data_IF_399927441215
#
_entry.id   IF_399927441215
#
_cell.length_a   1.000
_cell.length_b   1.000
_cell.length_c   1.000
_cell.angle_alpha   90.00
_cell.angle_beta   90.00
_cell.angle_gamma   90.00
#
_symmetry.space_group_name_H-M   'P 1'
#
loop_
_entity.id
_entity.type
_entity.pdbx_description
1 polymer ?
#
# COMPACT_ATOMS: atom_id res chain seq x y z
N UNK A 1 5.83 -37.27 -50.33
CA UNK A 1 4.23 -37.54 -49.80
C UNK A 1 4.71 -37.69 -48.29
N UNK A 2 3.87 -36.33 -47.65
CA UNK A 2 3.99 -36.10 -45.95
C UNK A 2 5.56 -35.70 -45.49
N UNK A 3 5.67 -34.97 -44.70
CA UNK A 3 5.39 -34.49 -43.44
C UNK A 3 5.42 -33.25 -42.76
N UNK A 4 4.70 -32.52 -42.99
CA UNK A 4 3.90 -31.53 -42.08
C UNK A 4 5.07 -31.14 -40.84
N UNK A 5 4.84 -29.24 -40.62
CA UNK A 5 5.27 -28.64 -40.29
C UNK A 5 5.13 -28.75 -38.50
N UNK A 6 5.96 -28.53 -37.92
CA UNK A 6 6.15 -28.37 -36.33
C UNK A 6 6.96 -27.10 -36.12
N UNK A 7 6.33 -26.06 -35.85
CA UNK A 7 7.20 -24.67 -35.34
C UNK A 7 7.01 -25.02 -34.15
N UNK A 8 7.45 -25.43 -33.07
CA UNK A 8 7.53 -25.34 -31.58
C UNK A 8 7.63 -24.24 -31.07
N UNK A 9 7.63 -23.01 -31.41
CA UNK A 9 7.62 -22.22 -29.81
C UNK A 9 7.26 -22.31 -28.76
N UNK A 10 8.01 -23.08 -27.91
CA UNK A 10 7.52 -23.40 -26.97
C UNK A 10 8.03 -22.21 -25.86
N UNK A 11 6.60 -21.29 -26.26
CA UNK A 11 6.59 -20.29 -25.39
C UNK A 11 6.19 -20.95 -23.74
N UNK A 12 6.90 -21.09 -23.05
CA UNK A 12 6.96 -21.60 -21.89
C UNK A 12 6.49 -20.06 -21.01
N UNK A 13 4.93 -19.95 -21.00
CA UNK A 13 4.48 -18.87 -19.71
C UNK A 13 4.85 -19.53 -18.12
N UNK A 14 6.04 -19.28 -17.85
CA UNK A 14 5.60 -19.08 -16.44
C UNK A 14 4.43 -18.12 -15.69
N UNK A 15 3.92 -19.06 -15.15
CA UNK A 15 2.72 -18.84 -13.86
C UNK A 15 3.02 -17.83 -13.37
N UNK A 16 3.14 -16.30 -13.87
CA UNK A 16 3.43 -15.42 -12.71
C UNK A 16 3.02 -15.68 -11.46
N UNK A 17 2.73 -17.04 -11.14
CA UNK A 17 1.81 -16.46 -8.99
C UNK A 17 2.21 -15.52 -8.65
N UNK A 18 2.67 -14.20 -8.73
CA UNK A 18 2.98 -13.50 -7.58
C UNK A 18 1.90 -12.90 -7.40
N UNK A 19 1.35 -12.78 -6.55
CA UNK A 19 0.02 -11.48 -6.21
C UNK A 19 1.03 -10.24 -6.32
N UNK A 20 0.56 -9.53 -6.88
CA UNK A 20 0.78 -8.37 -7.80
C UNK A 20 1.05 -7.46 -6.03
N UNK A 21 2.36 -7.15 -6.07
CA UNK A 21 2.58 -6.32 -4.99
C UNK A 21 2.53 -4.67 -5.54
N UNK A 22 2.06 -3.83 -4.92
CA UNK A 22 1.60 -2.70 -5.58
C UNK A 22 3.07 -1.81 -5.15
N UNK A 23 3.70 -1.21 -5.48
CA UNK A 23 4.38 0.08 -4.86
C UNK A 23 3.37 1.21 -4.31
N UNK A 24 3.52 1.82 -3.65
CA UNK A 24 2.24 2.67 -3.13
C UNK A 24 3.74 4.02 -2.91
N UNK A 25 5.06 3.85 -2.81
CA UNK A 25 5.83 5.15 -2.81
C UNK A 25 7.07 4.47 -1.58
N UNK A 26 7.77 5.58 -0.79
CA UNK A 26 8.62 5.63 0.23
C UNK A 26 8.40 6.62 0.80
N UNK A 27 9.15 6.17 2.16
CA UNK A 27 9.45 7.48 3.13
C UNK A 27 9.96 8.47 2.27
N UNK A 28 9.41 9.79 2.92
CA UNK A 28 10.28 11.15 2.90
C UNK A 28 11.10 10.98 4.19
N UNK A 29 12.12 11.28 4.25
CA UNK A 29 13.06 11.24 5.47
C UNK A 29 12.96 12.54 5.87
N UNK A 30 12.65 12.53 7.12
CA UNK A 30 13.06 13.56 8.23
C UNK A 30 13.90 13.77 9.27
N UNK A 31 14.20 12.65 9.75
CA UNK A 31 15.21 12.91 10.18
C UNK A 31 15.70 10.78 10.88
N UNK A 32 17.02 10.19 11.69
CA UNK A 32 16.95 9.09 12.20
C UNK A 32 17.07 8.20 11.43
N UNK A 33 17.54 8.97 10.02
CA UNK A 33 17.38 7.76 8.74
C UNK A 33 16.76 6.86 8.05
N UNK A 34 15.66 7.62 8.46
CA UNK A 34 14.55 6.22 8.08
C UNK A 34 14.29 6.39 6.34
N UNK A 35 14.43 5.56 5.98
CA UNK A 35 14.07 5.10 4.95
C UNK A 35 13.00 4.11 4.77
N UNK A 36 12.67 3.51 2.92
CA UNK A 36 12.01 2.28 2.88
C UNK A 36 11.13 2.27 1.95
N UNK A 37 10.66 1.58 1.30
CA UNK A 37 9.84 1.59 0.05
C UNK A 37 8.42 1.05 1.00
N UNK A 38 7.05 1.37 0.20
CA UNK A 38 6.10 1.24 1.04
C UNK A 38 4.92 0.47 -0.15
N UNK A 39 4.43 -0.76 0.27
CA UNK A 39 3.84 -1.49 -0.61
C UNK A 39 2.48 -2.24 -0.47
N UNK A 40 1.52 -2.65 -1.45
CA UNK A 40 -0.18 -3.01 -0.91
C UNK A 40 0.36 -4.66 -1.70
N UNK A 41 0.55 -5.49 -0.53
CA UNK A 41 0.27 -6.98 -0.73
C UNK A 41 -1.23 -7.18 -0.85
N UNK A 42 -2.18 -6.91 -0.42
CA UNK A 42 -3.43 -6.79 -0.50
C UNK A 42 -4.53 -5.74 0.15
N UNK A 43 -5.52 -5.52 -0.20
CA UNK A 43 -6.19 -4.26 0.19
C UNK A 43 -6.13 -3.95 1.91
N UNK A 44 -5.37 -5.00 2.80
CA UNK A 44 -5.26 -5.13 4.07
C UNK A 44 -3.96 -5.58 4.14
N UNK A 45 -3.08 -5.86 3.49
CA UNK A 45 -1.60 -6.03 4.08
C UNK A 45 -0.66 -5.03 3.41
N UNK A 46 -0.10 -4.52 3.94
CA UNK A 46 1.05 -3.57 4.15
C UNK A 46 2.01 -3.57 4.44
N UNK A 47 3.43 -3.53 3.03
CA UNK A 47 4.81 -3.97 3.38
C UNK A 47 5.63 -2.93 2.97
N UNK A 48 6.66 -3.00 4.14
CA UNK A 48 7.57 -2.17 4.14
C UNK A 48 8.99 -3.03 3.76
N UNK A 49 9.75 -2.15 2.48
CA UNK A 49 10.86 -3.33 1.47
C UNK A 49 11.79 -2.24 2.71
N UNK A 50 13.32 -2.54 2.28
CA UNK A 50 14.68 -1.92 2.63
C UNK A 50 14.38 -0.81 3.75
N UNK A 51 13.65 -1.25 4.67
CA UNK A 51 13.51 -0.24 5.81
C UNK A 51 14.50 -0.21 6.71
N UNK A 52 15.30 1.26 6.65
CA UNK A 52 16.31 1.56 7.33
C UNK A 52 15.90 2.97 8.51
N UNK A 53 16.43 2.36 10.15
CA UNK A 53 16.21 3.77 11.03
C UNK A 53 17.28 2.88 12.00
N UNK A 54 17.92 4.29 12.31
CA UNK A 54 19.05 4.16 13.31
C UNK A 54 19.19 3.46 14.60
N UNK A 55 18.06 3.30 14.71
CA UNK A 55 17.32 2.94 16.24
C UNK A 55 18.03 3.25 17.30
N UNK A 56 18.02 4.78 17.16
CA UNK A 56 18.59 5.77 18.57
C UNK A 56 17.52 6.35 19.13
N UNK A 57 16.37 6.53 19.02
CA UNK A 57 15.16 7.24 19.94
C UNK A 57 15.04 7.00 20.94
N UNK A 58 14.32 6.99 22.09
CA UNK A 58 14.26 6.56 23.12
C UNK A 58 12.76 5.55 23.06
N UNK A 59 11.52 5.92 21.27
CA UNK A 59 9.94 5.62 22.22
C UNK A 59 9.98 5.83 20.60
N UNK A 60 10.78 5.13 19.59
CA UNK A 60 10.13 4.90 18.24
C UNK A 60 9.27 4.04 17.57
N UNK A 61 7.84 4.05 16.82
CA UNK A 61 7.15 3.16 16.44
C UNK A 61 6.88 2.94 14.97
N UNK A 62 6.47 2.40 14.50
CA UNK A 62 5.40 2.38 13.33
C UNK A 62 3.85 2.68 13.71
N UNK A 63 3.36 4.18 12.96
CA UNK A 63 2.29 4.40 13.27
C UNK A 63 1.70 4.83 11.98
N UNK A 64 0.03 4.85 11.48
CA UNK A 64 -0.62 4.79 10.31
C UNK A 64 -1.75 5.51 10.91
N UNK A 65 -2.09 6.55 10.08
CA UNK A 65 -3.53 7.13 10.23
C UNK A 65 -4.79 7.53 9.03
N UNK A 66 -5.90 7.47 9.26
CA UNK A 66 -6.68 7.56 8.48
C UNK A 66 -7.23 8.86 7.60
N UNK A 67 -6.35 10.23 8.62
CA UNK A 67 -6.65 11.55 8.58
C UNK A 67 -5.39 12.43 9.08
N UNK A 68 -5.49 13.73 8.44
CA UNK A 68 -4.27 14.63 9.26
C UNK A 68 -2.96 13.96 9.01
N UNK A 69 -2.39 14.63 9.99
CA UNK A 69 -0.37 14.63 9.73
C UNK A 69 -0.46 13.50 11.30
N UNK A 70 0.93 12.63 10.69
CA UNK A 70 1.83 11.92 11.78
C UNK A 70 1.18 12.64 13.03
N UNK A 71 1.10 11.65 14.17
CA UNK A 71 0.86 12.27 15.20
C UNK A 71 0.45 11.04 16.09
N UNK A 72 0.39 10.53 17.68
CA UNK A 72 -0.31 10.15 18.36
C UNK A 72 -1.98 9.81 18.08
N UNK A 73 -2.28 10.37 17.52
CA UNK A 73 -4.07 10.27 17.11
C UNK A 73 -3.77 8.65 16.33
N UNK A 74 -3.35 8.77 15.08
CA UNK A 74 -3.37 7.59 14.35
C UNK A 74 -3.36 6.06 15.42
N UNK A 75 -2.72 5.19 14.73
CA UNK A 75 -2.87 3.46 15.31
C UNK A 75 -1.74 3.14 14.98
N UNK A 76 -1.28 2.26 16.03
CA UNK A 76 0.07 1.81 16.34
C UNK A 76 -0.02 0.39 15.21
N UNK A 77 1.42 0.10 14.84
CA UNK A 77 1.42 -0.96 14.08
C UNK A 77 2.67 -2.00 14.40
N UNK A 78 2.00 -2.81 15.18
CA UNK A 78 2.90 -3.41 16.08
C UNK A 78 3.96 -4.28 15.86
N UNK A 79 4.98 -3.81 15.87
CA UNK A 79 6.37 -4.56 15.38
C UNK A 79 7.64 -4.71 16.33
N UNK A 80 8.35 -6.95 16.03
CA UNK A 80 7.21 -7.46 15.52
C UNK A 80 5.63 -7.61 15.83
N UNK A 81 4.92 -8.18 15.16
CA UNK A 81 3.76 -8.84 15.56
C UNK A 81 3.32 -9.20 16.86
N UNK A 82 2.56 -8.55 17.59
CA UNK A 82 2.17 -8.65 18.84
C UNK A 82 3.00 -8.05 20.20
N UNK A 83 4.04 -7.09 19.73
CA UNK A 83 5.03 -6.24 20.10
C UNK A 83 4.98 -4.72 19.94
N UNK A 84 4.19 -4.27 21.48
CA UNK A 84 4.48 -2.65 21.67
C UNK A 84 6.32 -2.27 21.81
N UNK A 85 7.26 -2.82 22.21
CA UNK A 85 8.49 -2.32 22.31
C UNK A 85 8.52 -1.19 21.13
N UNK A 86 9.87 -0.55 21.71
CA UNK A 86 10.87 0.13 20.72
C UNK A 86 10.98 -0.50 19.84
N UNK A 87 11.05 0.29 18.32
CA UNK A 87 11.73 0.09 17.57
C UNK A 87 13.48 0.04 17.55
N UNK A 88 14.46 -1.04 17.07
CA UNK A 88 15.96 -1.04 16.93
C UNK A 88 15.97 -0.99 15.77
N UNK A 89 17.15 -0.76 15.96
CA UNK A 89 17.79 -0.10 14.20
C UNK A 89 17.69 -1.02 12.83
N UNK A 90 17.62 -0.79 12.07
CA UNK A 90 17.23 -1.27 10.97
C UNK A 90 18.27 -0.97 10.19
N UNK A 91 19.39 -1.40 9.02
CA UNK A 91 20.11 -1.09 8.16
C UNK A 91 19.98 -1.26 6.44
N UNK A 92 18.68 -1.76 6.24
CA UNK A 92 17.46 -2.46 5.15
C UNK A 92 18.17 -3.53 4.43
N UNK A 93 18.88 -4.34 5.71
CA UNK A 93 19.32 -5.76 4.70
C UNK A 93 18.41 -6.98 5.81
N UNK A 94 17.19 -6.41 6.23
CA UNK A 94 16.04 -7.07 7.43
C UNK A 94 15.04 -7.51 5.90
N UNK A 95 14.83 -8.56 6.59
CA UNK A 95 13.54 -9.11 5.75
C UNK A 95 12.74 -7.77 5.68
N UNK A 96 11.68 -8.27 4.81
CA UNK A 96 10.24 -7.29 4.58
C UNK A 96 9.31 -7.08 5.48
N UNK A 97 8.95 -5.73 6.18
CA UNK A 97 7.84 -6.00 7.23
C UNK A 97 7.12 -6.20 6.42
N UNK A 98 5.99 -7.13 7.54
CA UNK A 98 4.56 -6.57 6.99
C UNK A 98 3.54 -6.39 7.91
N UNK A 99 2.25 -5.40 7.60
CA UNK A 99 1.16 -5.43 8.54
C UNK A 99 0.07 -5.92 7.92
N UNK A 100 -0.56 -6.37 9.17
CA UNK A 100 -2.54 -6.72 8.54
C UNK A 100 -2.64 -5.44 9.25
N UNK A 101 -3.61 -4.58 8.57
CA UNK A 101 -4.15 -3.32 8.93
C UNK A 101 -5.83 -3.53 9.68
N UNK A 102 -5.57 -2.90 11.67
CA UNK A 102 -6.48 -3.38 11.88
C UNK A 102 -7.93 -3.67 11.60
N UNK A 103 -8.87 -4.32 12.15
CA UNK A 103 -10.37 -4.08 12.18
C UNK A 103 -10.83 -4.34 10.45
N UNK A 104 -11.75 -2.92 10.16
CA UNK A 104 -11.66 -3.13 8.86
C UNK A 104 -11.17 -1.82 8.16
N UNK A 105 -9.86 -1.65 8.31
CA UNK A 105 -9.12 -0.64 8.05
C UNK A 105 -8.83 -0.95 6.89
N UNK A 106 -8.90 -0.21 5.66
CA UNK A 106 -8.24 -0.99 4.13
C UNK A 106 -6.82 0.10 3.77
N UNK A 107 -6.28 -0.88 3.24
CA UNK A 107 -5.04 0.51 2.91
C UNK A 107 -5.58 1.72 2.13
N UNK A 108 -6.48 1.49 1.04
CA UNK A 108 -7.01 2.60 0.76
C UNK A 108 -7.84 3.96 1.53
N UNK A 109 -8.22 3.51 2.82
CA UNK A 109 -8.28 4.64 3.75
C UNK A 109 -7.43 5.15 4.80
N UNK A 110 -5.88 4.76 4.17
CA UNK A 110 -4.92 5.28 5.03
C UNK A 110 -4.76 6.26 4.52
N UNK A 111 -4.05 7.62 5.19
CA UNK A 111 -3.73 9.16 4.97
C UNK A 111 -2.24 9.38 5.21
N UNK A 112 -1.88 8.77 5.85
CA UNK A 112 -0.10 8.50 6.14
C UNK A 112 0.29 7.02 6.98
N UNK A 113 1.57 6.82 6.48
CA UNK A 113 2.65 6.15 7.96
C UNK A 113 3.79 6.82 8.22
N UNK A 114 3.74 6.31 8.84
CA UNK A 114 5.24 7.35 9.51
C UNK A 114 5.92 6.43 10.86
N UNK A 115 7.26 6.46 10.37
CA UNK A 115 8.06 6.47 12.26
C UNK A 115 8.08 7.32 13.49
N UNK A 116 7.13 6.96 14.33
CA UNK A 116 6.57 8.85 15.17
C UNK A 116 7.28 8.03 16.51
N UNK A 117 7.85 9.23 17.12
CA UNK A 117 8.19 9.08 18.14
C UNK A 117 7.53 9.85 19.32
N UNK A 118 6.89 8.76 20.44
CA UNK A 118 5.27 9.08 21.05
C UNK A 118 6.48 10.08 22.65
N UNK A 119 7.36 9.92 22.77
CA UNK A 119 8.68 10.64 24.23
C UNK A 119 9.23 11.96 23.45
N UNK A 120 8.97 11.94 22.15
CA UNK A 120 9.73 13.26 21.40
C UNK A 120 8.25 14.16 21.28
N UNK A 121 7.30 13.43 20.59
CA UNK A 121 6.08 13.96 19.97
C UNK A 121 6.58 14.31 18.58
N UNK A 122 7.68 13.65 17.60
CA UNK A 122 8.66 13.86 16.38
C UNK A 122 7.88 13.30 15.79
N UNK A 123 8.21 13.29 14.12
CA UNK A 123 7.65 12.48 13.19
C UNK A 123 9.02 12.46 12.65
N UNK A 124 9.67 11.07 12.25
CA UNK A 124 11.32 10.86 11.81
C UNK A 124 11.09 10.28 10.17
N UNK A 125 10.08 10.61 9.73
CA UNK A 125 9.65 10.27 8.33
C UNK A 125 8.51 9.49 7.70
N UNK A 126 7.70 10.20 7.25
CA UNK A 126 6.11 9.76 6.48
C UNK A 126 6.46 9.41 5.13
N UNK A 127 5.28 8.87 4.85
CA UNK A 127 4.42 8.58 3.42
C UNK A 127 2.79 9.05 3.62
N UNK A 128 2.63 9.93 2.75
CA UNK A 128 1.19 10.44 2.36
C UNK A 128 0.56 9.64 1.42
N UNK A 129 -0.80 8.39 1.89
CA UNK A 129 -1.44 8.32 0.67
C UNK A 129 -2.07 9.37 -0.41
N UNK A 130 -1.62 9.01 -1.39
CA UNK A 130 -2.82 9.69 -2.46
C UNK A 130 -3.35 8.77 -2.79
N UNK A 131 -4.38 9.33 -2.17
CA UNK A 131 -5.95 8.58 -2.60
C UNK A 131 -6.73 8.43 -3.69
N UNK A 132 -6.02 9.53 -4.97
CA UNK A 132 -6.47 9.70 -6.00
C UNK A 132 -5.96 8.31 -7.17
N UNK A 133 -4.45 8.03 -6.57
CA UNK A 133 -3.54 7.27 -7.40
C UNK A 133 -3.53 5.48 -6.95
N UNK A 134 -4.17 6.17 -5.60
CA UNK A 134 -4.59 4.15 -5.08
C UNK A 134 -5.94 3.91 -5.48
N UNK A 135 -6.67 5.02 -5.78
CA UNK A 135 -8.15 4.51 -6.54
C UNK A 135 -7.73 4.18 -7.69
N UNK A 136 -7.21 4.62 -8.76
CA UNK A 136 -7.05 3.95 -9.71
C UNK A 136 -6.24 2.83 -10.38
N UNK A 137 -5.91 1.99 -9.46
CA UNK A 137 -4.97 0.79 -9.36
C UNK A 137 -5.70 -0.58 -9.12
N UNK A 138 -7.30 -0.51 -9.14
CA UNK A 138 -8.20 -1.11 -9.72
C UNK A 138 -7.92 -2.37 -10.85
N UNK A 139 -8.02 -3.46 -10.76
CA UNK A 139 -7.86 -3.89 -12.44
C UNK A 139 -8.97 -4.17 -12.59
N UNK A 140 -9.13 -3.10 -13.79
CA UNK A 140 -10.39 -3.28 -15.05
C UNK A 140 -11.19 -4.13 -14.52
N UNK A 141 -12.82 -3.99 -13.92
CA UNK A 141 -13.84 -4.44 -14.05
C UNK A 141 -14.60 -3.55 -15.16
N UNK A 142 -14.63 -4.49 -16.39
CA UNK A 142 -15.50 -4.51 -17.82
C UNK A 142 -16.63 -3.81 -17.54
N UNK A 143 -16.87 -3.00 -17.91
CA UNK A 143 -18.43 -2.98 -19.45
C UNK A 143 -19.87 -3.03 -18.39
N UNK A 144 -19.90 -1.14 -18.97
CA UNK A 144 -21.38 -1.49 -18.31
C UNK A 144 -21.87 0.11 -18.76
N UNK A 145 -21.64 1.00 -19.89
CA UNK A 145 -22.66 0.22 -20.99
C UNK A 145 -24.16 1.61 -20.95
N UNK A 146 -23.88 2.66 -21.29
CA UNK A 146 -24.15 3.84 -21.54
C UNK A 146 -25.59 3.50 -22.34
N UNK A 147 -26.78 3.74 -21.61
CA UNK A 147 -27.93 3.86 -22.28
C UNK A 147 -28.43 5.11 -22.76
N UNK A 148 -28.08 5.95 -23.32
CA UNK A 148 -28.32 7.08 -23.55
C UNK A 148 -30.35 7.21 -23.68
N UNK A 149 -30.87 7.89 -23.25
CA UNK A 149 -32.43 7.92 -23.16
C UNK A 149 -33.05 9.09 -23.52
N UNK A 150 -32.71 9.58 -25.23
CA UNK A 150 -33.62 10.33 -25.60
C UNK A 150 -34.81 9.23 -26.76
N UNK A 151 -36.10 9.80 -25.79
CA UNK A 151 -37.79 9.31 -26.29
C UNK A 151 -38.68 10.62 -26.07
N UNK A 152 -38.12 11.83 -26.70
CA UNK A 152 -39.71 12.55 -26.81
C UNK A 152 -40.62 11.81 -27.59
N UNK A 153 -41.84 12.14 -26.35
CA UNK A 153 -43.25 11.62 -27.01
C UNK A 153 -44.34 12.98 -26.82
N UNK A 154 -43.72 13.53 -28.21
CA UNK A 154 -45.30 13.86 -28.30
C UNK A 154 -46.57 13.83 -28.75
N UNK A 155 -47.69 13.86 -27.79
CA UNK A 155 -48.77 13.06 -28.34
C UNK A 155 -49.86 13.39 -27.55
N UNK A 156 -50.85 14.25 -28.09
CA UNK A 156 -52.22 14.61 -26.98
C UNK A 156 -53.10 13.97 -27.15
N UNK A 157 -54.70 14.40 -26.76
CA UNK A 157 -56.08 13.99 -26.63
C UNK A 157 -56.11 13.60 -25.54
N UNK A 158 -57.09 14.24 -24.28
CA UNK A 158 -58.14 14.71 -24.59
C UNK A 158 -58.94 16.01 -23.86
#
# INVERSE_FOLDING_TARGET
MVQALAFLVVLTLALVNGEAVLKLGEFQPLSNGVAGEIHAETDKILVIKNFMYDGKAPDAYFYAGTSGNPSSNGFLLEYPPGSTAPLGAFDGSQGDITFELPGNIKVTDLAWISVWCEDLAIDFGNMYFDQEAIGEAEPNAEGGGEPEGEAEVEGGLD
#
